data_IF_904252340767
#
_entry.id   IF_904252340767
#
_cell.length_a   1.000
_cell.length_b   1.000
_cell.length_c   1.000
_cell.angle_alpha   90.00
_cell.angle_beta   90.00
_cell.angle_gamma   90.00
#
_symmetry.space_group_name_H-M   'P 1'
#
loop_
_entity.id
_entity.type
_entity.pdbx_description
1 polymer ?
#
# COMPACT_ATOMS: atom_id res chain seq x y z
N UNK A 1 -82.98 22.92 18.51
CA UNK A 1 -82.65 23.22 16.75
C UNK A 1 -81.48 23.28 16.74
N UNK A 2 -80.38 22.42 16.81
CA UNK A 2 -78.91 22.51 16.04
C UNK A 2 -78.35 21.81 15.41
N UNK A 3 -77.49 21.76 14.10
CA UNK A 3 -77.27 20.91 12.52
C UNK A 3 -75.89 20.71 13.06
N UNK A 4 -75.95 19.43 13.59
CA UNK A 4 -74.56 18.57 12.97
C UNK A 4 -73.62 18.78 12.22
N UNK A 5 -73.09 19.22 11.36
CA UNK A 5 -71.89 19.46 10.34
C UNK A 5 -70.31 18.52 10.73
N UNK A 6 -70.48 17.03 10.34
CA UNK A 6 -69.45 16.16 10.74
C UNK A 6 -68.02 16.39 9.26
N UNK A 7 -67.16 16.61 10.16
CA UNK A 7 -66.16 17.22 9.18
C UNK A 7 -64.97 16.19 8.77
N UNK A 8 -64.99 15.25 7.60
CA UNK A 8 -64.09 14.09 7.90
C UNK A 8 -62.99 14.72 7.38
N UNK A 9 -61.76 14.55 8.54
CA UNK A 9 -60.58 14.75 8.51
C UNK A 9 -59.70 13.64 7.81
N UNK A 10 -59.35 13.87 6.61
CA UNK A 10 -58.61 12.55 5.56
C UNK A 10 -56.88 12.46 6.18
N UNK A 11 -56.48 12.16 6.49
CA UNK A 11 -55.41 12.19 7.74
C UNK A 11 -54.18 11.68 5.99
N UNK A 12 -53.46 12.28 5.84
CA UNK A 12 -52.31 11.87 5.11
C UNK A 12 -51.09 11.67 5.64
N UNK A 13 -50.63 10.11 5.29
CA UNK A 13 -49.72 9.47 5.77
C UNK A 13 -48.28 10.35 4.59
N UNK A 14 -47.45 10.90 5.40
CA UNK A 14 -46.55 11.31 5.38
C UNK A 14 -45.05 10.38 4.90
N UNK A 15 -45.02 9.64 3.97
CA UNK A 15 -43.61 8.72 3.82
C UNK A 15 -42.71 9.56 3.61
N UNK A 16 -41.80 9.84 4.42
CA UNK A 16 -40.80 9.90 5.10
C UNK A 16 -39.73 8.97 4.22
N UNK A 17 -39.37 9.70 3.23
CA UNK A 17 -38.58 8.57 2.59
C UNK A 17 -36.93 8.49 3.27
N UNK A 18 -36.24 7.36 3.02
CA UNK A 18 -34.81 7.29 3.92
C UNK A 18 -33.54 7.55 2.81
N UNK A 19 -33.51 8.93 2.38
CA UNK A 19 -32.40 9.32 1.73
C UNK A 19 -31.63 10.17 2.16
N UNK A 20 -31.67 10.24 3.41
CA UNK A 20 -30.91 11.66 4.48
C UNK A 20 -29.22 10.84 4.95
N UNK A 21 -29.19 9.18 4.53
CA UNK A 21 -28.14 8.91 5.17
C UNK A 21 -26.54 8.96 4.69
N UNK A 22 -26.63 9.21 3.40
CA UNK A 22 -25.50 9.02 2.35
C UNK A 22 -24.79 10.60 1.96
N UNK A 23 -25.41 11.63 2.39
CA UNK A 23 -24.82 12.84 2.04
C UNK A 23 -24.23 13.57 3.09
N UNK A 24 -24.39 12.73 4.48
CA UNK A 24 -22.97 13.25 5.71
C UNK A 24 -21.56 13.28 4.73
N UNK A 25 -21.02 11.97 4.37
CA UNK A 25 -20.02 11.73 4.27
C UNK A 25 -19.16 12.63 2.93
N UNK A 26 -20.08 13.35 2.14
CA UNK A 26 -19.74 14.07 1.00
C UNK A 26 -18.94 15.52 1.26
N UNK A 27 -19.75 16.16 2.95
CA UNK A 27 -19.52 17.20 3.00
C UNK A 27 -17.91 17.83 3.53
N UNK A 28 -17.34 16.66 3.94
CA UNK A 28 -16.31 16.65 4.58
C UNK A 28 -14.52 16.77 4.06
N UNK A 29 -14.98 16.67 2.25
CA UNK A 29 -13.82 17.01 1.79
C UNK A 29 -13.23 18.57 1.24
N UNK A 30 -13.25 19.32 1.86
CA UNK A 30 -12.62 20.28 1.93
C UNK A 30 -11.22 19.57 0.65
N UNK A 31 -11.61 21.38 -0.48
CA UNK A 31 -10.60 20.85 -1.40
C UNK A 31 -9.28 20.51 -1.18
N UNK A 32 -8.54 19.53 -1.97
CA UNK A 32 -7.20 18.60 -1.26
C UNK A 32 -6.11 19.35 -1.84
N UNK A 33 -5.38 19.49 -0.78
CA UNK A 33 -3.97 20.28 -1.55
C UNK A 33 -3.70 19.64 -2.40
N UNK A 34 -2.56 20.44 -3.18
CA UNK A 34 -1.39 19.39 -4.34
C UNK A 34 -0.75 18.28 -3.94
N UNK A 35 -1.23 17.37 -4.90
CA UNK A 35 -0.54 15.69 -4.48
C UNK A 35 1.19 16.31 -4.38
N UNK A 36 1.61 15.62 -3.62
CA UNK A 36 2.94 15.47 -2.64
C UNK A 36 3.34 13.89 -3.46
N UNK A 37 3.79 13.52 -4.07
CA UNK A 37 4.78 12.39 -4.67
C UNK A 37 5.42 11.76 -3.80
N UNK A 38 6.13 12.84 -2.71
CA UNK A 38 7.43 12.01 -1.79
C UNK A 38 6.47 11.95 0.13
N UNK A 39 5.42 12.43 -0.41
CA UNK A 39 5.07 12.11 0.91
C UNK A 39 3.99 10.96 1.48
N UNK A 40 4.86 10.42 2.48
CA UNK A 40 3.83 9.60 3.11
C UNK A 40 3.58 9.54 5.04
N UNK A 41 2.08 9.08 4.60
CA UNK A 41 2.42 9.10 6.35
C UNK A 41 1.74 7.72 6.58
N UNK A 42 2.60 7.84 8.19
CA UNK A 42 2.12 6.74 9.17
C UNK A 42 1.16 6.76 9.80
N UNK A 43 0.15 6.09 9.60
CA UNK A 43 -1.38 5.80 10.59
C UNK A 43 -0.51 5.72 12.21
N UNK A 44 -0.80 6.54 12.82
CA UNK A 44 -0.63 6.51 14.80
C UNK A 44 -1.93 5.32 15.46
N UNK A 45 -1.47 5.15 15.97
CA UNK A 45 -2.92 3.60 16.67
C UNK A 45 -3.88 4.37 17.10
N UNK A 46 -3.53 5.88 17.43
CA UNK A 46 -4.77 6.11 18.34
C UNK A 46 -5.26 7.33 17.07
N UNK A 47 -5.50 7.29 15.43
CA UNK A 47 -5.76 8.00 14.58
C UNK A 47 -6.92 6.86 14.34
N UNK A 48 -8.08 7.42 14.49
CA UNK A 48 -9.49 6.97 14.59
C UNK A 48 -10.01 6.95 13.19
N UNK A 49 -9.34 7.50 12.33
CA UNK A 49 -9.91 7.44 10.74
C UNK A 49 -8.22 8.27 10.03
N UNK A 50 -7.63 7.34 9.70
CA UNK A 50 -6.31 8.20 9.24
C UNK A 50 -6.79 8.58 7.69
N UNK A 51 -7.59 8.17 6.83
CA UNK A 51 -7.33 8.23 5.21
C UNK A 51 -7.37 9.85 5.00
N UNK A 52 -9.27 10.45 5.54
CA UNK A 52 -9.33 11.73 5.14
C UNK A 52 -8.21 12.47 5.39
N UNK A 53 -7.47 12.69 6.91
CA UNK A 53 -6.21 13.72 6.58
C UNK A 53 -5.24 13.74 5.30
N UNK A 54 -4.59 12.43 5.62
CA UNK A 54 -3.74 12.12 4.38
C UNK A 54 -4.20 12.49 3.04
N UNK A 55 -5.10 12.63 2.81
CA UNK A 55 -6.01 12.90 1.50
C UNK A 55 -6.05 14.74 1.44
N UNK A 56 -6.46 14.83 2.58
CA UNK A 56 -6.33 16.31 2.49
C UNK A 56 -5.50 17.24 2.44
N UNK A 57 -4.73 16.40 3.01
CA UNK A 57 -3.17 17.30 2.58
C UNK A 57 -2.26 16.93 1.34
N UNK A 58 -2.82 16.09 0.65
CA UNK A 58 -2.68 16.03 -0.64
C UNK A 58 -0.77 15.34 -0.43
N UNK A 59 -0.75 14.05 0.69
CA UNK A 59 0.18 12.99 0.63
C UNK A 59 -0.16 12.00 -0.25
N UNK A 60 0.98 11.26 -0.63
CA UNK A 60 0.37 10.05 -2.07
C UNK A 60 0.70 9.05 -1.19
N UNK A 61 0.83 8.72 -0.20
CA UNK A 61 0.56 7.77 0.65
C UNK A 61 0.18 7.17 2.25
N UNK A 62 0.00 6.07 2.49
CA UNK A 62 -0.05 6.29 3.97
C UNK A 62 0.15 4.48 4.21
N UNK A 63 0.69 4.47 5.14
CA UNK A 63 0.97 3.07 5.85
C UNK A 63 -0.08 3.07 7.20
N UNK A 64 -0.88 2.04 7.42
CA UNK A 64 -1.98 1.32 8.21
C UNK A 64 -1.20 -0.02 8.92
N UNK A 65 -0.99 0.20 10.20
CA UNK A 65 -0.76 -1.39 10.80
C UNK A 65 -2.01 -1.88 10.96
N UNK A 66 -2.00 -3.30 10.43
CA UNK A 66 -3.43 -4.47 10.42
C UNK A 66 -3.21 -5.73 11.27
N UNK A 67 -4.15 -6.13 11.92
CA UNK A 67 -4.55 -7.24 12.35
C UNK A 67 -5.43 -8.09 11.79
N UNK A 68 -5.18 -9.21 11.84
CA UNK A 68 -6.33 -9.99 11.54
C UNK A 68 -7.59 -10.14 13.02
N UNK A 69 -8.88 -10.47 12.95
CA UNK A 69 -9.97 -10.35 13.58
C UNK A 69 -10.95 -11.43 13.05
N UNK A 70 -12.46 -11.34 13.56
CA UNK A 70 -13.19 -11.93 13.73
C UNK A 70 -13.96 -11.97 11.92
N UNK A 71 -15.03 -12.72 12.00
CA UNK A 71 -15.55 -12.33 10.11
C UNK A 71 -14.95 -12.10 9.36
N UNK A 72 -13.20 -12.51 8.84
CA UNK A 72 -12.06 -12.44 8.20
C UNK A 72 -12.40 -10.99 7.58
N UNK A 73 -12.30 -9.80 8.66
CA UNK A 73 -11.93 -8.69 8.55
C UNK A 73 -10.35 -8.05 8.94
N UNK A 74 -9.70 -7.59 8.56
CA UNK A 74 -8.82 -6.77 9.12
C UNK A 74 -8.97 -5.49 10.08
N UNK A 75 -8.44 -5.72 10.88
CA UNK A 75 -8.67 -4.35 12.07
C UNK A 75 -7.10 -3.07 11.97
N UNK A 76 -7.91 -2.16 12.19
CA UNK A 76 -6.77 -1.09 12.41
C UNK A 76 -6.55 -1.00 13.78
N UNK A 77 -4.69 -1.13 13.84
CA UNK A 77 -4.26 -0.50 15.04
C UNK A 77 -3.86 -2.00 15.68
N UNK A 78 -3.18 -1.61 17.06
CA UNK A 78 -2.55 -3.18 17.95
C UNK A 78 -3.94 -3.11 19.25
N UNK A 79 -4.81 -2.37 19.31
CA UNK A 79 -5.87 -2.50 20.15
C UNK A 79 -6.62 -3.79 20.39
N UNK A 80 -8.06 -4.27 20.92
CA UNK A 80 -8.92 -5.00 20.99
C UNK A 80 -9.77 -4.99 19.58
N UNK A 81 -10.39 -6.00 18.57
CA UNK A 81 -10.93 -5.85 17.46
C UNK A 81 -12.34 -4.69 17.85
N UNK A 82 -12.24 -3.36 17.12
CA UNK A 82 -13.22 -2.42 17.02
C UNK A 82 -14.10 -2.60 16.18
N UNK A 83 -15.43 -2.69 16.30
CA UNK A 83 -16.60 -2.56 15.33
C UNK A 83 -16.39 -1.42 14.51
N UNK A 84 -16.21 -1.28 13.39
CA UNK A 84 -15.86 -0.18 12.24
C UNK A 84 -14.98 -0.03 12.11
N UNK A 85 -13.93 -0.46 13.13
CA UNK A 85 -12.20 0.00 12.46
C UNK A 85 -11.51 -0.84 11.86
N UNK A 86 -12.02 -1.28 10.79
CA UNK A 86 -11.47 -2.13 9.59
C UNK A 86 -11.26 -1.57 8.46
N UNK A 87 -9.76 -2.03 7.89
CA UNK A 87 -9.23 -1.59 6.64
C UNK A 87 -9.90 -1.46 5.67
N UNK A 88 -10.98 -2.37 5.77
CA UNK A 88 -12.26 -2.07 4.47
C UNK A 88 -12.68 -0.92 4.53
N UNK A 89 -13.52 -0.65 6.01
CA UNK A 89 -14.12 0.54 5.94
C UNK A 89 -13.55 1.31 6.39
N UNK A 90 -12.64 1.96 6.68
CA UNK A 90 -12.09 3.36 6.82
C UNK A 90 -10.72 3.73 5.87
N UNK A 91 -10.12 2.85 5.01
CA UNK A 91 -9.64 2.88 4.45
C UNK A 91 -9.51 2.33 2.99
N UNK A 92 -10.01 1.14 2.54
CA UNK A 92 -10.29 0.80 1.12
C UNK A 92 -11.71 1.24 0.57
N UNK A 93 -12.94 1.41 1.51
CA UNK A 93 -13.73 1.75 0.62
C UNK A 93 -14.07 2.96 0.13
N UNK A 94 -13.49 4.19 1.32
CA UNK A 94 -13.60 5.04 0.93
C UNK A 94 -12.72 5.68 -0.08
N UNK A 95 -11.16 5.52 -0.18
CA UNK A 95 -10.12 5.34 -1.22
C UNK A 95 -10.53 5.13 -2.68
N UNK A 96 -11.31 4.25 -2.83
CA UNK A 96 -11.92 3.17 -3.66
C UNK A 96 -12.87 4.06 -4.34
N UNK A 97 -13.81 4.49 -3.63
CA UNK A 97 -15.11 5.46 -4.04
C UNK A 97 -14.26 6.61 -4.47
N UNK A 98 -13.46 6.90 -4.22
CA UNK A 98 -13.06 8.13 -4.07
C UNK A 98 -12.35 8.26 -5.45
N UNK A 99 -11.44 7.14 -5.86
CA UNK A 99 -11.24 7.13 -6.59
C UNK A 99 -11.72 6.88 -8.19
N UNK A 100 -13.19 5.82 -8.20
CA UNK A 100 -14.14 5.64 -9.20
C UNK A 100 -14.83 7.38 -9.52
N UNK A 101 -15.47 8.46 -8.37
CA UNK A 101 -15.58 9.49 -8.48
C UNK A 101 -14.76 10.49 -9.20
N UNK A 102 -13.45 10.13 -9.73
CA UNK A 102 -12.44 11.05 -10.08
C UNK A 102 -11.45 10.88 -11.36
N UNK A 103 -12.67 9.21 -12.07
CA UNK A 103 -12.02 8.67 -12.85
C UNK A 103 -11.31 8.09 -13.41
N UNK A 104 -10.69 7.04 -11.84
CA UNK A 104 -9.44 6.09 -11.52
C UNK A 104 -8.70 7.01 -11.19
N UNK A 105 -8.55 8.54 -10.26
CA UNK A 105 -7.82 9.17 -9.95
C UNK A 105 -8.63 9.52 -8.24
N UNK A 106 -7.18 9.48 -7.64
CA UNK A 106 -7.10 10.20 -5.94
C UNK A 106 -7.59 11.55 -5.90
N UNK A 107 -6.79 12.41 -6.95
CA UNK A 107 -6.58 13.60 -7.35
C UNK A 107 -6.24 13.93 -8.12
N UNK A 108 -6.63 15.46 -8.93
CA UNK A 108 -6.85 15.88 -10.47
C UNK A 108 -5.32 15.74 -10.73
N UNK A 109 -4.23 16.08 -10.36
CA UNK A 109 -3.05 16.31 -10.40
C UNK A 109 -2.28 15.49 -10.33
N UNK A 110 -2.65 13.69 -9.98
CA UNK A 110 -2.03 12.41 -9.59
C UNK A 110 -1.20 11.82 -10.49
N UNK A 111 0.18 12.15 -10.36
CA UNK A 111 1.09 11.80 -11.30
C UNK A 111 1.80 10.42 -10.97
N UNK A 112 1.29 9.98 -9.95
CA UNK A 112 2.01 7.90 -9.20
C UNK A 112 1.05 7.26 -8.82
N UNK A 113 1.17 6.25 -8.92
CA UNK A 113 0.03 5.45 -7.61
C UNK A 113 0.15 6.05 -6.41
N UNK A 114 -0.98 6.05 -5.65
CA UNK A 114 -1.09 6.27 -4.33
C UNK A 114 -0.87 4.93 -3.31
N UNK A 115 0.26 5.23 -2.46
CA UNK A 115 0.69 3.86 -1.95
C UNK A 115 0.53 3.50 -0.51
N UNK A 116 -0.49 2.17 -0.86
CA UNK A 116 -0.84 1.94 0.28
C UNK A 116 0.04 0.66 0.89
N UNK A 117 0.63 1.26 2.32
CA UNK A 117 1.44 0.24 2.65
C UNK A 117 0.70 -0.64 3.76
N UNK A 118 0.41 -2.30 3.57
CA UNK A 118 -0.47 -2.62 4.82
C UNK A 118 0.39 -3.62 5.59
N UNK A 119 0.59 -3.05 6.84
CA UNK A 119 1.81 -3.57 7.66
C UNK A 119 0.84 -4.42 8.31
N UNK A 120 1.20 -5.75 8.77
CA UNK A 120 0.57 -6.63 9.55
C UNK A 120 1.64 -6.84 10.91
N UNK A 121 1.03 -6.23 11.72
CA UNK A 121 1.65 -6.49 13.01
C UNK A 121 0.51 -7.21 14.31
N UNK A 122 0.95 -7.38 15.49
CA UNK A 122 0.33 -8.05 16.33
C UNK A 122 1.23 -9.21 17.34
N UNK A 123 0.50 -9.55 18.29
CA UNK A 123 1.31 -10.63 19.09
C UNK A 123 1.19 -12.00 18.62
N UNK A 124 0.45 -12.23 17.64
CA UNK A 124 1.39 -13.63 17.07
C UNK A 124 1.97 -13.02 15.47
N UNK A 125 3.29 -13.50 16.08
CA UNK A 125 4.02 -14.13 14.65
C UNK A 125 3.80 -15.60 14.06
N UNK A 126 2.77 -15.66 14.22
CA UNK A 126 2.34 -17.22 13.36
C UNK A 126 2.35 -17.54 12.50
N UNK A 127 3.12 -17.79 11.44
CA UNK A 127 3.09 -17.32 10.11
C UNK A 127 1.78 -18.00 9.58
N UNK A 128 1.24 -18.77 9.42
CA UNK A 128 -0.28 -19.51 9.36
C UNK A 128 -1.65 -18.41 9.13
N UNK A 129 -1.12 -17.37 10.79
CA UNK A 129 -2.17 -16.56 10.67
C UNK A 129 -1.90 -15.41 9.72
N UNK A 130 -0.76 -15.07 9.70
CA UNK A 130 -0.44 -13.82 9.11
C UNK A 130 -0.65 -14.35 7.71
N UNK A 131 -0.48 -15.38 6.94
CA UNK A 131 -0.93 -15.95 5.91
C UNK A 131 -2.10 -16.15 5.25
N UNK A 132 -2.71 -16.13 6.43
CA UNK A 132 -4.14 -16.38 6.43
C UNK A 132 -4.79 -14.97 6.28
N UNK A 133 -4.34 -13.68 7.17
CA UNK A 133 -4.59 -12.74 6.93
C UNK A 133 -4.38 -11.94 6.00
N UNK A 134 -2.83 -12.41 5.32
CA UNK A 134 -2.64 -11.80 3.56
C UNK A 134 -3.77 -12.23 2.57
N UNK A 135 -4.62 -13.46 3.24
CA UNK A 135 -5.38 -14.03 1.85
C UNK A 135 -6.68 -13.26 1.96
N UNK A 136 -7.28 -12.85 3.53
CA UNK A 136 -8.07 -11.86 3.67
C UNK A 136 -8.23 -10.61 2.57
N UNK A 137 -6.87 -9.69 2.84
CA UNK A 137 -6.43 -8.68 2.12
C UNK A 137 -6.75 -8.95 0.58
N UNK A 138 -6.13 -9.61 0.00
CA UNK A 138 -6.07 -10.47 -1.10
C UNK A 138 -7.44 -10.62 -1.95
N UNK A 139 -8.76 -11.41 -1.37
CA UNK A 139 -10.14 -11.08 -1.12
C UNK A 139 -10.33 -9.21 -1.71
N UNK A 140 -10.33 -8.74 -0.59
CA UNK A 140 -10.41 -7.41 -0.42
C UNK A 140 -10.14 -6.39 -1.41
N UNK A 141 -8.94 -6.66 -1.83
CA UNK A 141 -8.19 -6.19 -3.07
C UNK A 141 -9.02 -6.50 -4.68
N UNK A 142 -9.22 -7.20 -4.67
CA UNK A 142 -9.60 -8.26 -5.94
C UNK A 142 -10.90 -7.52 -6.02
N UNK A 143 -12.03 -7.03 -5.22
CA UNK A 143 -13.03 -6.11 -5.79
C UNK A 143 -12.98 -4.78 -6.30
N UNK A 144 -11.52 -4.40 -6.14
CA UNK A 144 -11.16 -3.10 -6.74
C UNK A 144 -9.99 -3.61 -7.30
N UNK A 145 -10.16 -4.10 -8.07
CA UNK A 145 -8.84 -4.07 -8.97
C UNK A 145 -8.87 -3.90 -10.11
N UNK A 146 -10.00 -2.94 -11.07
CA UNK A 146 -9.66 -1.93 -11.78
C UNK A 146 -8.72 -0.61 -11.63
N UNK A 147 -8.80 -0.30 -10.38
CA UNK A 147 -8.01 0.67 -9.76
C UNK A 147 -6.43 0.47 -8.99
N UNK A 148 -6.70 -1.03 -9.10
CA UNK A 148 -5.13 -1.27 -8.32
C UNK A 148 -3.66 -1.54 -9.42
N UNK A 149 -3.17 -1.15 -9.14
CA UNK A 149 -1.48 -2.04 -9.68
C UNK A 149 -1.27 -3.31 -9.50
N UNK A 150 -1.34 -3.56 -10.47
CA UNK A 150 -1.61 -5.20 -10.79
C UNK A 150 -0.33 -5.78 -11.24
N UNK A 151 0.52 -6.69 -11.34
CA UNK A 151 1.36 -8.05 -11.83
C UNK A 151 0.76 -8.89 -12.39
N UNK A 152 0.51 -9.11 -13.67
CA UNK A 152 0.37 -10.98 -14.21
C UNK A 152 1.52 -10.92 -15.59
N UNK A 153 2.23 -12.09 -15.17
CA UNK A 153 2.85 -12.79 -16.62
C UNK A 153 4.09 -12.06 -17.24
N UNK A 154 4.57 -11.01 -16.11
CA UNK A 154 5.74 -10.10 -16.38
C UNK A 154 5.17 -8.97 -16.36
N UNK A 155 4.13 -8.61 -16.56
CA UNK A 155 3.65 -7.50 -17.30
C UNK A 155 3.15 -6.50 -15.78
N UNK A 156 3.69 -5.65 -15.52
CA UNK A 156 3.57 -4.72 -14.26
C UNK A 156 2.11 -3.47 -14.78
N UNK A 157 1.27 -3.22 -14.71
CA UNK A 157 0.44 -2.46 -14.90
C UNK A 157 -0.17 -1.63 -13.59
N UNK A 158 0.34 -0.30 -13.92
CA UNK A 158 0.18 0.81 -12.70
C UNK A 158 -1.28 1.20 -12.98
N UNK A 159 -2.06 1.09 -11.42
CA UNK A 159 -3.19 1.49 -11.07
C UNK A 159 -3.06 3.08 -10.06
N UNK A 160 -4.62 3.31 -9.76
CA UNK A 160 -4.57 4.71 -8.82
C UNK A 160 -4.03 4.32 -7.63
N UNK A 161 -3.78 2.83 -7.22
CA UNK A 161 -3.58 2.47 -5.85
C UNK A 161 -2.38 1.41 -6.35
N UNK A 162 -1.24 1.48 -5.74
CA UNK A 162 -0.35 0.62 -5.46
C UNK A 162 -0.25 -0.13 -4.19
N UNK A 163 -0.51 -1.36 -3.53
CA UNK A 163 -0.29 -1.93 -2.55
C UNK A 163 0.62 -2.38 -2.15
N UNK A 164 1.73 -2.07 -1.10
CA UNK A 164 2.70 -3.16 -0.37
C UNK A 164 2.00 -3.66 0.92
N UNK A 165 3.02 -4.89 1.04
CA UNK A 165 2.43 -5.49 2.62
C UNK A 165 3.57 -5.58 3.19
N UNK A 166 3.73 -4.96 4.30
CA UNK A 166 5.09 -5.49 5.25
C UNK A 166 4.46 -6.28 6.62
N UNK A 167 5.64 -6.57 7.37
CA UNK A 167 5.56 -7.42 8.55
C UNK A 167 5.20 -8.81 8.38
N UNK A 168 4.92 -9.49 7.26
CA UNK A 168 4.60 -10.65 6.72
C UNK A 168 5.77 -11.56 6.06
N UNK A 169 6.57 -12.31 6.91
CA UNK A 169 8.47 -13.03 6.62
C UNK A 169 7.84 -13.92 4.96
N UNK A 170 6.91 -14.68 5.23
CA UNK A 170 6.25 -15.40 4.27
C UNK A 170 5.81 -15.10 2.89
N UNK A 171 5.10 -13.63 3.03
CA UNK A 171 4.54 -13.05 2.28
C UNK A 171 4.93 -13.16 0.85
N UNK A 172 6.23 -13.16 0.35
CA UNK A 172 7.01 -13.03 -1.29
C UNK A 172 6.86 -14.50 -2.03
N UNK A 173 6.83 -15.38 -0.72
CA UNK A 173 6.22 -16.94 -1.55
C UNK A 173 4.89 -16.82 -2.03
N UNK A 174 3.91 -16.40 -1.37
CA UNK A 174 2.56 -16.21 -1.48
C UNK A 174 2.53 -15.42 -2.92
N UNK A 175 2.86 -14.15 -2.91
CA UNK A 175 2.79 -13.38 -3.83
C UNK A 175 3.69 -13.93 -5.22
N UNK A 176 4.63 -14.37 -5.11
CA UNK A 176 5.41 -14.82 -6.05
C UNK A 176 4.54 -16.16 -6.94
N UNK A 177 3.92 -16.79 -5.85
CA UNK A 177 3.02 -18.00 -6.84
C UNK A 177 1.74 -17.13 -7.22
N UNK A 178 1.49 -15.80 -7.24
CA UNK A 178 0.17 -15.91 -7.99
C UNK A 178 0.01 -15.39 -9.71
N UNK A 179 -0.01 -16.21 -10.14
CA UNK A 179 -0.67 -15.56 -11.77
C UNK A 179 -0.91 -13.99 -11.68
N UNK A 180 -1.61 -13.81 -10.86
CA UNK A 180 -1.80 -11.85 -10.93
C UNK A 180 -1.76 -12.07 -9.69
N UNK A 181 -1.47 -10.77 -9.47
CA UNK A 181 -1.70 -10.03 -8.04
C UNK A 181 -2.05 -8.45 -7.64
N UNK A 182 -2.24 -7.96 -6.94
CA UNK A 182 -2.85 -6.55 -6.56
C UNK A 182 -2.10 -5.84 -5.43
N UNK A 183 -0.95 -6.79 -4.98
CA UNK A 183 -0.06 -6.26 -3.84
C UNK A 183 1.15 -7.00 -3.80
N UNK A 184 2.30 -5.98 -3.50
CA UNK A 184 3.28 -6.48 -3.49
C UNK A 184 3.85 -6.49 -2.08
N UNK A 185 5.59 -6.99 -2.44
CA UNK A 185 6.05 -7.01 -1.29
C UNK A 185 6.94 -5.57 -0.65
N UNK A 186 6.67 -5.22 0.80
CA UNK A 186 7.84 -4.11 0.75
C UNK A 186 8.93 -4.71 1.36
N UNK A 187 9.85 -4.45 0.63
CA UNK A 187 11.36 -4.46 0.65
C UNK A 187 12.23 -3.80 2.34
N UNK A 188 13.34 -4.08 2.61
CA UNK A 188 14.37 -3.11 3.10
C UNK A 188 15.81 -3.00 2.20
N UNK A 189 16.87 -2.51 2.31
CA UNK A 189 17.94 -2.22 1.97
C UNK A 189 18.65 -3.65 1.20
N UNK A 190 18.46 -4.68 2.71
CA UNK A 190 18.93 -5.74 2.31
C UNK A 190 18.32 -6.90 1.02
N UNK A 191 17.32 -6.12 0.45
CA UNK A 191 17.19 -7.31 -0.79
C UNK A 191 17.53 -6.79 -2.29
N UNK A 192 18.40 -5.44 -1.96
CA UNK A 192 19.43 -5.20 -3.20
C UNK A 192 20.26 -6.53 -3.79
N UNK A 193 20.31 -7.03 -4.95
CA UNK A 193 21.34 -7.48 -5.51
C UNK A 193 20.66 -8.84 -5.39
N UNK A 194 18.90 -9.51 -4.72
CA UNK A 194 18.87 -10.39 -4.05
C UNK A 194 17.98 -11.13 -5.11
N UNK A 195 18.35 -12.34 -5.55
CA UNK A 195 17.50 -13.03 -6.69
C UNK A 195 16.08 -13.75 -6.44
N UNK A 196 16.03 -13.80 -4.76
CA UNK A 196 14.84 -13.88 -4.20
C UNK A 196 13.36 -12.73 -4.41
N UNK A 197 14.25 -11.41 -4.27
CA UNK A 197 13.24 -10.65 -4.27
C UNK A 197 13.45 -9.77 -5.30
N UNK A 198 13.02 -10.04 -6.67
CA UNK A 198 13.14 -9.22 -8.30
C UNK A 198 12.41 -8.12 -7.76
N UNK A 199 12.65 -6.83 -8.55
CA UNK A 199 11.87 -5.55 -8.29
C UNK A 199 10.60 -5.45 -8.96
N UNK A 200 10.02 -6.75 -9.58
CA UNK A 200 8.67 -6.74 -10.04
C UNK A 200 8.19 -7.24 -8.61
N UNK A 201 8.50 -8.01 -7.80
CA UNK A 201 7.68 -8.54 -6.85
C UNK A 201 8.12 -7.44 -5.44
N UNK A 202 8.76 -7.07 -5.37
CA UNK A 202 9.74 -5.73 -4.28
C UNK A 202 9.85 -4.65 -5.24
N UNK A 203 8.91 -4.15 -5.05
CA UNK A 203 9.51 -2.50 -6.37
C UNK A 203 9.55 -1.14 -5.39
N UNK A 204 9.57 -1.65 -3.99
CA UNK A 204 9.95 -0.87 -2.85
C UNK A 204 10.39 -1.08 -1.85
N UNK A 205 11.56 -0.19 -1.50
CA UNK A 205 12.88 0.04 -1.01
C UNK A 205 12.06 0.63 0.59
N UNK A 206 11.84 -0.34 1.83
CA UNK A 206 11.15 1.01 2.93
C UNK A 206 12.41 0.45 3.67
N UNK A 207 12.69 1.46 4.39
CA UNK A 207 13.75 1.40 5.32
C UNK A 207 13.41 2.45 6.51
N UNK A 208 13.61 1.92 8.16
CA UNK A 208 13.53 3.40 9.11
C UNK A 208 15.35 3.41 9.24
N UNK A 209 14.90 4.71 9.35
CA UNK A 209 16.22 6.08 9.38
C UNK A 209 17.40 5.33 10.24
N UNK A 210 17.16 4.96 11.75
CA UNK A 210 17.74 4.22 12.60
C UNK A 210 18.18 2.96 12.27
N UNK A 211 17.54 1.71 11.68
CA UNK A 211 18.32 0.53 11.23
C UNK A 211 19.56 0.93 10.66
N UNK A 212 19.62 2.24 9.87
CA UNK A 212 21.36 2.21 9.03
C UNK A 212 22.21 3.06 9.62
N UNK A 213 21.08 4.34 10.11
CA UNK A 213 21.44 5.48 10.53
C UNK A 213 21.65 6.24 11.56
N UNK A 214 22.89 6.72 12.59
CA UNK A 214 23.14 6.86 13.48
C UNK A 214 22.84 8.31 13.66
N UNK A 215 23.02 9.14 13.03
CA UNK A 215 23.06 10.46 12.60
C UNK A 215 21.52 10.85 13.17
N UNK A 216 21.69 11.74 13.99
CA UNK A 216 19.83 12.18 14.90
C UNK A 216 19.71 13.78 14.09
N UNK A 217 20.61 14.32 13.49
CA UNK A 217 20.14 15.65 12.38
C UNK A 217 20.37 16.87 13.23
N UNK A 218 21.09 16.67 14.67
CA UNK A 218 21.95 17.89 15.32
C UNK A 218 22.90 18.65 14.91
N UNK A 219 24.18 17.80 14.69
CA UNK A 219 25.21 17.62 14.13
C UNK A 219 25.22 17.97 13.13
N UNK A 220 26.62 17.69 11.81
CA UNK A 220 27.38 17.82 10.42
C UNK A 220 26.92 16.17 10.29
N UNK A 221 26.31 15.34 9.52
CA UNK A 221 26.45 14.19 9.03
C UNK A 221 27.75 13.38 9.02
N UNK A 222 28.52 12.62 9.48
CA UNK A 222 29.50 11.91 8.59
C UNK A 222 29.48 11.75 7.22
N UNK A 223 30.68 11.51 7.03
CA UNK A 223 31.28 11.50 5.40
C UNK A 223 30.72 10.05 5.18
N UNK A 224 30.95 9.09 5.57
CA UNK A 224 30.72 7.67 5.69
C UNK A 224 29.41 7.22 5.62
N UNK A 225 28.41 8.06 7.20
CA UNK A 225 26.85 7.62 6.23
C UNK A 225 26.04 8.28 5.19
N UNK A 226 26.84 9.50 5.05
CA UNK A 226 26.18 10.20 4.01
C UNK A 226 26.53 9.95 2.32
N UNK A 227 28.09 9.55 2.50
CA UNK A 227 28.68 8.27 1.35
C UNK A 227 27.24 6.67 1.13
N UNK A 228 27.03 6.27 2.20
CA UNK A 228 26.15 5.13 2.30
C UNK A 228 25.18 5.43 1.61
N UNK A 229 24.45 6.11 2.52
CA UNK A 229 23.33 6.84 1.98
C UNK A 229 23.02 7.44 0.31
N UNK A 230 23.64 7.90 -0.28
CA UNK A 230 23.91 7.48 -1.76
C UNK A 230 24.17 6.43 -2.21
N UNK A 231 24.69 5.46 -1.69
CA UNK A 231 25.15 4.08 -2.29
C UNK A 231 23.75 3.54 -2.11
N UNK A 232 23.10 3.57 -1.38
CA UNK A 232 22.08 2.53 -1.19
C UNK A 232 20.98 2.53 -2.05
N UNK A 233 20.54 4.16 -1.84
CA UNK A 233 19.63 4.89 -2.98
C UNK A 233 19.74 4.26 -4.36
N UNK A 234 20.96 5.11 -4.45
CA UNK A 234 21.05 4.51 -6.10
C UNK A 234 21.15 3.06 -6.75
N UNK A 235 22.11 2.21 -5.89
CA UNK A 235 21.89 1.00 -5.79
C UNK A 235 20.25 0.35 -6.14
N UNK A 236 19.43 1.09 -4.78
CA UNK A 236 18.15 0.72 -4.90
C UNK A 236 17.30 1.13 -6.58
N UNK A 237 18.33 2.55 -7.01
CA UNK A 237 17.31 2.81 -8.42
C UNK A 237 17.86 2.50 -9.46
N UNK A 238 19.23 1.67 -9.70
CA UNK A 238 19.43 0.68 -10.49
C UNK A 238 19.07 -0.19 -10.95
N UNK A 239 18.50 -0.85 -10.06
CA UNK A 239 17.38 -2.10 -9.55
C UNK A 239 15.83 -1.71 -9.99
N UNK A 240 15.65 0.03 -10.40
CA UNK A 240 14.16 0.50 -10.73
C UNK A 240 13.22 -0.01 -10.11
N UNK A 241 13.90 -0.31 -8.34
CA UNK A 241 13.30 0.12 -7.39
C UNK A 241 13.15 1.53 -7.05
N UNK A 242 11.38 1.78 -5.72
CA UNK A 242 11.66 2.95 -5.32
C UNK A 242 12.03 3.16 -3.61
N UNK A 243 12.44 4.02 -3.04
CA UNK A 243 13.37 4.20 -1.78
C UNK A 243 12.22 5.12 -0.84
N UNK A 244 11.66 3.99 0.20
CA UNK A 244 10.79 4.86 1.35
C UNK A 244 11.87 5.07 2.63
N UNK A 245 12.54 6.21 3.43
CA UNK A 245 12.47 6.43 4.24
C UNK A 245 11.76 7.05 5.12
N UNK A 246 11.80 5.89 6.35
CA UNK A 246 11.05 6.90 7.43
C UNK A 246 11.21 6.80 8.81
N UNK A 247 10.76 7.27 9.82
CA UNK A 247 11.04 7.49 11.44
C UNK A 247 12.45 8.27 11.47
N UNK A 248 12.78 9.60 11.40
CA UNK A 248 13.56 10.11 11.28
C UNK A 248 13.92 10.29 12.81
N UNK A 249 14.88 10.44 13.30
CA UNK A 249 15.23 10.95 14.91
C UNK A 249 14.12 11.64 15.56
N UNK A 250 13.68 10.95 16.69
CA UNK A 250 12.72 11.82 17.23
C UNK A 250 13.89 13.16 18.06
N UNK A 251 12.99 14.57 18.05
CA UNK A 251 14.38 15.57 18.61
C UNK A 251 13.39 16.55 18.13
N UNK A 252 14.08 17.62 18.24
CA UNK A 252 13.55 19.01 17.72
C UNK A 252 12.77 18.87 16.30
N UNK A 253 12.30 19.53 15.74
CA UNK A 253 11.82 20.03 14.16
C UNK A 253 12.65 20.42 13.79
N UNK A 254 13.95 21.02 14.43
CA UNK A 254 15.15 21.23 13.17
C UNK A 254 15.77 19.97 12.60
N UNK A 255 16.19 19.27 13.67
CA UNK A 255 17.00 17.78 13.15
C UNK A 255 15.97 17.19 12.23
N UNK A 256 15.05 16.73 12.91
CA UNK A 256 14.27 16.19 11.49
C UNK A 256 14.19 16.75 10.56
N UNK A 257 14.32 17.59 10.46
CA UNK A 257 14.17 18.81 8.71
C UNK A 257 15.85 18.39 8.42
N UNK A 258 16.60 18.45 9.22
CA UNK A 258 17.96 18.39 8.68
C UNK A 258 18.28 16.83 8.09
N UNK A 259 17.80 16.02 8.60
CA UNK A 259 17.53 14.44 8.23
C UNK A 259 16.76 14.43 6.96
N UNK A 260 15.20 15.10 6.72
CA UNK A 260 14.78 14.84 5.41
C UNK A 260 15.36 15.76 4.26
N UNK A 261 15.97 17.35 4.39
CA UNK A 261 16.86 17.46 4.07
C UNK A 261 17.95 16.49 3.17
N UNK A 262 19.20 15.93 4.19
CA UNK A 262 19.62 14.84 3.49
C UNK A 262 19.60 13.91 2.61
N UNK A 263 17.81 13.17 2.94
CA UNK A 263 17.40 12.47 2.22
C UNK A 263 16.96 13.05 0.96
N UNK A 264 16.44 14.49 0.46
CA UNK A 264 15.68 14.75 -0.17
C UNK A 264 17.53 15.04 -0.89
N UNK A 265 18.36 15.44 -0.68
CA UNK A 265 19.56 15.45 -1.33
C UNK A 265 19.92 14.28 -1.87
N UNK A 266 19.86 13.29 -0.94
CA UNK A 266 20.18 11.62 -1.68
C UNK A 266 19.58 11.32 -2.86
N UNK A 267 18.40 11.85 -2.75
CA UNK A 267 17.41 11.37 -3.74
C UNK A 267 16.31 10.26 -3.73
N UNK A 268 15.89 10.15 -2.13
CA UNK A 268 15.03 9.51 -2.25
C UNK A 268 13.35 9.84 -2.87
N UNK A 269 12.97 8.97 -2.67
CA UNK A 269 11.32 9.43 -3.83
C UNK A 269 10.76 9.32 -2.27
N UNK A 270 11.04 8.48 -1.17
CA UNK A 270 9.23 8.95 -0.45
C UNK A 270 9.78 9.14 0.91
N UNK A 271 9.19 10.09 1.68
CA UNK A 271 9.94 10.49 3.19
C UNK A 271 8.18 10.21 3.59
N UNK A 272 8.50 8.74 4.61
CA UNK A 272 7.67 8.70 5.30
C UNK A 272 7.58 9.68 7.04
N UNK A 273 6.12 9.95 7.38
CA UNK A 273 6.48 10.64 9.15
C UNK A 273 4.94 10.67 9.07
N UNK A 274 4.85 10.22 10.32
CA UNK A 274 3.97 10.41 11.74
C UNK A 274 3.49 12.10 11.97
N UNK A 275 4.25 12.67 11.28
CA UNK A 275 4.07 14.45 11.36
C UNK A 275 3.86 14.47 10.39
N UNK A 276 2.70 14.48 9.82
CA UNK A 276 1.89 15.13 8.82
C UNK A 276 1.95 16.29 8.52
N UNK A 277 1.99 17.15 9.36
CA UNK A 277 1.05 18.72 8.93
C UNK A 277 3.07 19.25 9.03
N UNK A 278 3.98 18.93 9.52
CA UNK A 278 5.55 19.70 9.54
C UNK A 278 5.98 18.97 8.28
N UNK A 279 5.95 17.58 7.79
CA UNK A 279 6.34 16.74 6.47
C UNK A 279 5.78 17.59 5.52
N UNK A 280 4.17 18.07 5.00
CA UNK A 280 3.35 18.87 4.09
C UNK A 280 4.50 20.28 4.00
N UNK A 281 4.69 20.44 5.13
CA UNK A 281 5.12 22.15 4.99
C UNK A 281 6.62 21.80 4.49
N UNK A 282 7.42 21.24 4.98
CA UNK A 282 8.83 20.64 4.31
C UNK A 282 8.29 20.45 3.18
N UNK A 283 7.91 19.61 2.28
CA UNK A 283 8.21 18.94 1.06
C UNK A 283 7.22 20.48 -0.05
N UNK A 284 6.69 21.18 0.51
CA UNK A 284 5.92 22.23 0.01
C UNK A 284 6.82 22.91 -0.44
N UNK A 285 8.08 23.53 0.48
CA UNK A 285 9.04 24.94 0.80
C UNK A 285 10.10 24.24 -0.24
N UNK A 286 10.56 22.48 0.28
CA UNK A 286 11.58 21.93 -0.34
C UNK A 286 11.19 20.79 -1.70
N UNK A 287 10.95 20.79 -2.41
CA UNK A 287 9.64 19.65 -3.51
C UNK A 287 11.17 18.80 -3.56
N UNK A 288 10.83 17.58 -4.02
CA UNK A 288 12.29 16.26 -3.89
C UNK A 288 12.21 16.33 -5.51
N UNK A 289 13.06 16.78 -6.52
CA UNK A 289 12.72 16.63 -7.57
C UNK A 289 13.57 14.96 -8.00
N UNK A 290 12.35 14.58 -8.79
CA UNK A 290 12.53 12.97 -9.02
C UNK A 290 13.58 12.98 -10.36
N UNK A 291 14.48 12.34 -10.33
CA UNK A 291 15.33 12.09 -11.46
C UNK A 291 14.05 10.96 -12.43
N UNK A 292 14.13 11.63 -13.83
CA UNK A 292 13.50 11.39 -15.00
C UNK A 292 13.95 10.25 -14.73
N UNK A 293 13.47 8.94 -14.33
CA UNK A 293 13.95 7.72 -14.73
C UNK A 293 13.13 7.02 -16.03
N UNK A 294 14.55 6.19 -16.71
CA UNK A 294 13.75 5.92 -17.52
C UNK A 294 13.02 4.32 -17.24
N UNK A 295 12.10 3.68 -18.11
CA UNK A 295 11.18 2.58 -17.29
C UNK A 295 12.44 1.45 -17.26
N UNK A 296 12.54 0.82 -16.74
CA UNK A 296 13.56 -0.33 -16.82
C UNK A 296 12.77 -1.38 -17.83
N UNK A 297 13.62 -1.82 -19.04
CA UNK A 297 12.67 -2.83 -19.56
C UNK A 297 12.32 -3.98 -18.76
N UNK A 298 11.18 -4.68 -18.86
CA UNK A 298 11.25 -5.78 -18.20
C UNK A 298 11.08 -6.78 -19.04
N UNK A 299 12.60 -7.59 -18.77
CA UNK A 299 13.27 -8.46 -18.85
C UNK A 299 12.14 -9.32 -19.49
N UNK A 300 12.48 -10.36 -20.85
CA UNK A 300 11.09 -11.01 -21.60
C UNK A 300 11.06 -11.78 -20.36
N UNK A 301 10.20 -12.51 -20.72
CA UNK A 301 9.59 -13.44 -19.38
C UNK A 301 10.79 -14.80 -20.30
N UNK A 302 11.16 -15.26 -18.85
CA UNK A 302 12.13 -16.65 -19.10
C UNK A 302 11.28 -17.75 -20.30
N UNK A 303 11.87 -17.92 -21.25
CA UNK A 303 10.98 -18.90 -22.15
C UNK A 303 11.21 -20.14 -21.48
N UNK A 304 9.92 -20.67 -21.14
CA UNK A 304 9.78 -22.27 -20.52
C UNK A 304 10.24 -22.96 -21.16
N UNK A 305 10.74 -23.25 -21.02
CA UNK A 305 12.03 -25.19 -21.79
C UNK A 305 10.49 -25.85 -21.32
N UNK A 306 10.42 -26.32 -22.80
CA UNK A 306 9.05 -27.61 -22.90
C UNK A 306 9.21 -28.71 -21.62
N UNK A 307 8.67 -29.04 -20.91
CA UNK A 307 8.44 -30.21 -20.26
C UNK A 307 9.49 -31.11 -20.90
N UNK A 308 9.93 -32.04 -20.84
CA UNK A 308 10.10 -33.20 -21.70
C UNK A 308 8.23 -34.02 -21.70
N UNK A 309 8.53 -34.17 -23.04
CA UNK A 309 7.15 -35.62 -23.02
C UNK A 309 7.08 -36.50 -22.75
N UNK A 310 6.36 -37.12 -21.38
CA UNK A 310 6.55 -38.76 -21.07
C UNK A 310 6.80 -39.29 -22.12
N UNK A 311 7.67 -40.35 -21.94
CA UNK A 311 7.86 -40.72 -23.22
C UNK A 311 7.31 -41.95 -22.85
N UNK A 312 6.63 -42.61 -23.91
CA UNK A 312 6.29 -43.85 -24.36
C UNK A 312 6.85 -45.16 -23.47
N UNK A 313 5.67 -45.44 -22.50
CA UNK A 313 6.41 -46.80 -22.26
C UNK A 313 6.18 -48.00 -22.95
N UNK A 314 7.42 -48.42 -23.36
CA UNK A 314 7.71 -49.87 -23.80
C UNK A 314 6.70 -50.62 -23.82
N UNK A 315 5.48 -51.21 -24.41
CA UNK A 315 4.64 -52.39 -23.95
C UNK A 315 5.86 -53.41 -24.22
N UNK A 316 5.38 -54.16 -22.95
CA UNK A 316 6.56 -55.88 -23.29
C UNK A 316 6.02 -56.96 -24.20
N UNK A 317 6.11 -57.44 -25.29
CA UNK A 317 5.45 -58.08 -25.90
C UNK A 317 5.60 -59.59 -24.67
N UNK A 318 4.16 -59.88 -25.10
CA UNK A 318 3.50 -61.04 -24.63
C UNK A 318 4.48 -62.28 -24.66
N UNK A 319 4.34 -62.81 -23.48
CA UNK A 319 5.17 -64.50 -23.90
C UNK A 319 4.17 -65.58 -24.75
N UNK A 320 4.77 -66.45 -25.66
CA UNK A 320 3.83 -67.01 -26.38
C UNK A 320 3.88 -68.14 -25.34
N UNK A 321 2.46 -69.22 -24.94
CA UNK A 321 2.90 -70.18 -24.12
C UNK A 321 2.60 -71.04 -25.12
N UNK A 322 4.09 -72.30 -25.16
CA UNK A 322 4.11 -73.00 -25.92
C UNK A 322 3.38 -74.18 -25.07
N UNK A 323 1.64 -74.52 -25.38
CA UNK A 323 0.95 -76.00 -25.48
C UNK A 323 2.40 -77.42 -26.35
N UNK A 324 3.02 -77.90 -25.88
CA UNK A 324 3.08 -79.27 -26.24
C UNK A 324 3.35 -80.46 -24.98
#
# INVERSE_FOLDING_TARGET
MASDVSTLTAGTAALVSAAGAVSIGVSLWRRPGAYLPAGHALALPQDADPLPSVLRRGLAGLTVPVRPGPHGELFLGPGLPSPGRTLRRLVLAPLFARARARGGRLCRDQQVPFRLVVEFGGPSRDAETLLRAYRILDRQLRDHAALLSSYEEGVLEPGAVTVAVAGIVDVRELLAGQRRRYAFADGSFDDLGTPSAPPALVPMISEPWRHRFGWDGRDTISAEERHLLHALIQAAHDEGRTVRMSGPPGGSRRARRAVWAELAAAGVDVIADTSQATLVKHLRQHPIQRPVRRPVPVPPPLRRTPSPRPGKIPTKPAAEVNRG
#
